data_IF_392166668812
#
_entry.id   IF_392166668812
#
_cell.length_a   1.000
_cell.length_b   1.000
_cell.length_c   1.000
_cell.angle_alpha   90.00
_cell.angle_beta   90.00
_cell.angle_gamma   90.00
#
_symmetry.space_group_name_H-M   'P 1'
#
loop_
_entity.id
_entity.type
_entity.pdbx_description
1 polymer ?
#
# COMPACT_ATOMS: atom_id res chain seq x y z
N UNK A 1 8.19 7.62 49.73
CA UNK A 1 6.73 7.78 48.71
C UNK A 1 7.62 7.82 47.26
N UNK A 2 7.03 6.56 46.70
CA UNK A 2 7.65 6.12 45.41
C UNK A 2 5.98 6.66 44.94
N UNK A 3 6.32 7.21 43.41
CA UNK A 3 5.33 8.03 42.51
C UNK A 3 5.14 6.90 41.75
N UNK A 4 4.66 5.79 41.41
CA UNK A 4 4.18 5.44 40.40
C UNK A 4 3.69 5.87 39.43
N UNK A 5 4.26 6.24 38.15
CA UNK A 5 3.90 6.53 37.21
C UNK A 5 3.10 5.62 36.11
N UNK A 6 1.72 5.51 36.54
CA UNK A 6 0.83 4.92 35.49
C UNK A 6 1.10 5.10 34.18
N UNK A 7 1.99 4.30 33.59
CA UNK A 7 2.27 4.98 32.06
C UNK A 7 1.16 3.93 31.46
N UNK A 8 -0.18 5.09 31.24
CA UNK A 8 -1.62 4.63 30.27
C UNK A 8 -1.20 3.63 29.04
N UNK A 9 -2.11 2.31 29.90
CA UNK A 9 -2.23 1.17 28.83
C UNK A 9 -2.43 1.44 27.38
N UNK A 10 -1.64 1.09 26.85
CA UNK A 10 -1.66 1.28 25.39
C UNK A 10 -2.65 0.66 24.79
N UNK A 11 -4.25 1.27 24.93
CA UNK A 11 -5.45 1.02 24.56
C UNK A 11 -5.02 0.60 22.96
N UNK A 12 -5.22 -0.67 22.54
CA UNK A 12 -5.53 -0.69 20.76
C UNK A 12 -6.74 -1.25 20.89
N UNK A 13 -7.52 -0.80 20.80
CA UNK A 13 -9.23 -1.35 21.02
C UNK A 13 -9.84 -1.85 19.97
N UNK A 14 -8.85 -1.50 18.63
CA UNK A 14 -9.20 -1.97 17.43
C UNK A 14 -8.16 -3.25 16.65
N UNK A 15 -7.15 -3.73 17.78
CA UNK A 15 -6.74 -4.47 17.50
C UNK A 15 -5.45 -3.88 16.19
N UNK A 16 -5.11 -2.42 15.78
CA UNK A 16 -5.36 -1.69 14.74
C UNK A 16 -3.44 -2.39 14.21
N UNK A 17 -2.43 -2.59 15.86
CA UNK A 17 -0.82 -3.09 15.81
C UNK A 17 -1.42 -4.04 15.32
N UNK A 18 -2.02 -4.79 15.43
CA UNK A 18 -2.40 -6.52 14.85
C UNK A 18 -2.43 -6.80 12.78
N UNK A 19 -3.12 -5.69 12.88
CA UNK A 19 -2.89 -5.02 10.97
C UNK A 19 -1.62 -4.78 11.01
N UNK A 20 -0.85 -3.35 11.54
CA UNK A 20 0.23 -3.06 10.67
C UNK A 20 1.16 -4.20 11.35
N UNK A 21 1.55 -5.06 11.81
CA UNK A 21 1.98 -6.61 11.84
C UNK A 21 1.98 -7.18 10.78
N UNK A 22 0.46 -7.27 9.93
CA UNK A 22 0.37 -7.67 8.27
C UNK A 22 1.58 -6.88 7.21
N UNK A 23 2.06 -5.94 7.03
CA UNK A 23 2.63 -5.33 6.42
C UNK A 23 4.23 -4.69 7.21
N UNK A 24 4.32 -5.11 8.33
CA UNK A 24 5.87 -4.30 8.70
C UNK A 24 7.08 -4.61 7.85
N UNK A 25 7.25 -6.03 7.33
CA UNK A 25 8.16 -5.99 6.50
C UNK A 25 8.12 -5.55 5.44
N UNK A 26 7.49 -4.58 4.77
CA UNK A 26 7.50 -3.34 4.15
C UNK A 26 7.65 -1.40 4.48
N UNK A 27 7.64 -1.54 5.68
CA UNK A 27 7.63 -0.42 5.93
C UNK A 27 9.19 -0.04 5.57
N UNK A 28 9.93 1.45 5.90
CA UNK A 28 10.87 1.62 5.52
C UNK A 28 12.31 1.32 5.91
N UNK A 29 11.89 0.97 7.50
CA UNK A 29 13.12 1.00 8.10
C UNK A 29 13.45 -0.46 9.06
N UNK A 30 14.60 -1.07 9.21
CA UNK A 30 14.62 -1.90 10.27
C UNK A 30 13.96 -2.36 11.34
N UNK A 31 13.77 -0.86 11.82
CA UNK A 31 13.70 -0.75 13.64
C UNK A 31 12.24 0.18 12.96
N UNK A 32 11.05 -0.62 12.88
CA UNK A 32 9.66 -0.27 13.08
C UNK A 32 9.11 0.28 13.75
N UNK A 33 9.30 0.33 14.85
CA UNK A 33 8.73 0.64 16.47
C UNK A 33 8.41 2.28 16.59
N UNK A 34 8.75 3.18 15.80
CA UNK A 34 8.52 4.54 15.57
C UNK A 34 6.75 4.24 14.57
N UNK A 35 7.35 3.48 13.40
CA UNK A 35 6.46 3.75 12.24
C UNK A 35 5.26 3.14 13.06
N UNK A 36 4.90 2.10 13.69
CA UNK A 36 3.80 1.37 14.53
C UNK A 36 2.92 2.13 15.22
N UNK A 37 3.81 3.01 16.05
CA UNK A 37 3.16 3.93 16.84
C UNK A 37 2.80 5.44 16.35
N UNK A 38 3.79 5.64 15.07
CA UNK A 38 2.71 6.71 14.13
C UNK A 38 1.58 6.17 13.62
N UNK A 39 1.76 5.41 12.90
CA UNK A 39 0.53 4.66 11.90
C UNK A 39 -0.74 4.56 12.80
N UNK A 40 -0.37 3.92 14.38
CA UNK A 40 -1.43 3.56 14.95
C UNK A 40 -1.94 4.87 15.51
N UNK A 41 -1.15 6.57 16.06
CA UNK A 41 -1.34 7.90 15.99
C UNK A 41 -2.10 8.07 14.86
N UNK A 42 -1.82 8.37 13.86
CA UNK A 42 -2.57 8.23 13.19
C UNK A 42 -3.99 8.27 12.53
N UNK A 43 -4.09 6.62 12.52
CA UNK A 43 -5.08 5.89 12.61
C UNK A 43 -6.23 6.62 13.59
N UNK A 44 -6.06 6.69 14.76
CA UNK A 44 -7.06 7.07 15.96
C UNK A 44 -7.56 8.80 15.75
N UNK A 45 -6.10 9.97 15.50
CA UNK A 45 -6.29 10.82 14.95
C UNK A 45 -7.71 10.69 14.05
N UNK A 46 -7.55 9.85 13.00
CA UNK A 46 -8.64 9.79 11.31
C UNK A 46 -9.59 9.30 11.80
N UNK A 47 -9.79 8.64 12.92
CA UNK A 47 -10.95 7.93 13.60
C UNK A 47 -11.65 8.88 14.48
N UNK A 48 -11.43 9.69 15.30
CA UNK A 48 -11.53 11.08 16.27
C UNK A 48 -11.92 12.00 15.13
N UNK A 49 -11.35 12.28 14.27
CA UNK A 49 -11.76 13.61 13.57
C UNK A 49 -12.75 13.14 12.21
N UNK A 50 -12.53 12.03 11.96
CA UNK A 50 -13.43 11.63 10.81
C UNK A 50 -13.11 11.67 9.30
N UNK A 51 -12.46 12.95 9.32
CA UNK A 51 -12.22 13.34 8.01
C UNK A 51 -11.00 14.32 8.15
N UNK A 52 -9.41 14.28 7.71
CA UNK A 52 -8.56 14.93 7.78
C UNK A 52 -7.68 14.97 6.53
N UNK A 53 -6.65 16.65 6.29
CA UNK A 53 -5.89 16.59 5.08
C UNK A 53 -4.13 15.75 5.96
N UNK A 54 -3.74 15.65 4.38
CA UNK A 54 -2.31 14.92 4.85
C UNK A 54 -1.57 15.14 5.90
N UNK A 55 -1.41 16.66 5.67
CA UNK A 55 -0.66 17.95 6.48
C UNK A 55 -1.51 17.74 7.86
N UNK A 56 -2.69 17.71 7.78
CA UNK A 56 -3.48 17.55 9.17
C UNK A 56 -2.90 16.36 9.83
N UNK A 57 -2.77 15.08 9.41
CA UNK A 57 -2.69 13.85 10.20
C UNK A 57 -0.73 13.97 10.30
N UNK A 58 -0.15 14.03 9.69
CA UNK A 58 1.28 14.25 9.66
C UNK A 58 1.27 15.46 10.19
N UNK A 59 0.72 16.42 11.02
CA UNK A 59 1.34 16.78 12.15
C UNK A 59 1.05 16.34 13.31
N UNK A 60 0.27 16.36 13.44
CA UNK A 60 -0.39 15.50 14.22
C UNK A 60 0.07 14.36 15.02
N UNK A 61 0.43 13.24 14.24
CA UNK A 61 1.75 12.24 14.50
C UNK A 61 2.93 12.67 14.46
N UNK A 62 3.82 13.44 14.08
CA UNK A 62 5.20 14.18 14.12
C UNK A 62 5.18 14.61 15.45
N UNK A 63 4.00 15.71 16.12
CA UNK A 63 4.32 15.80 17.15
C UNK A 63 4.82 15.07 18.59
N UNK A 64 4.11 13.55 18.27
CA UNK A 64 3.74 12.99 19.42
C UNK A 64 4.65 11.03 19.38
N UNK A 65 4.60 11.32 17.75
CA UNK A 65 5.45 9.42 17.43
C UNK A 65 7.02 9.67 17.60
N UNK A 66 7.40 10.87 18.52
CA UNK A 66 9.13 11.03 17.98
C UNK A 66 9.91 10.80 16.70
N UNK A 67 9.04 11.18 15.82
CA UNK A 67 9.07 10.95 14.42
C UNK A 67 10.83 11.38 13.81
N UNK A 68 11.17 12.26 14.64
CA UNK A 68 12.07 13.23 13.93
C UNK A 68 13.34 13.02 14.47
N UNK A 69 13.12 11.28 15.43
CA UNK A 69 14.65 10.21 15.29
C UNK A 69 15.16 9.72 14.39
N UNK A 70 13.99 9.28 13.53
CA UNK A 70 14.05 8.16 12.07
C UNK A 70 13.93 9.34 10.65
N UNK A 71 13.18 10.16 10.87
CA UNK A 71 12.98 10.78 9.83
C UNK A 71 13.80 12.05 9.68
N UNK A 72 13.95 12.67 8.43
CA UNK A 72 14.74 14.00 8.53
C UNK A 72 13.54 15.11 8.64
N UNK A 73 12.22 15.19 8.05
CA UNK A 73 11.19 15.94 7.91
C UNK A 73 9.77 14.97 7.92
N UNK A 74 9.08 16.08 8.61
CA UNK A 74 7.87 15.18 8.28
C UNK A 74 6.91 14.94 7.09
N UNK A 75 7.01 15.55 6.22
CA UNK A 75 6.69 15.10 4.70
C UNK A 75 7.72 13.97 4.09
N UNK A 76 8.86 13.43 4.75
CA UNK A 76 9.62 12.10 4.24
C UNK A 76 9.22 11.09 5.01
N UNK A 77 8.50 11.50 6.18
CA UNK A 77 7.23 10.04 6.99
C UNK A 77 6.08 10.01 6.01
N UNK A 78 5.71 11.27 6.02
CA UNK A 78 4.18 11.08 5.21
C UNK A 78 4.51 10.49 3.82
N UNK A 79 5.86 10.53 2.95
CA UNK A 79 5.29 9.74 1.47
C UNK A 79 6.22 8.42 1.76
N UNK A 80 6.99 8.00 3.10
CA UNK A 80 7.59 6.67 2.90
C UNK A 80 6.54 5.59 3.89
N UNK A 81 6.05 6.24 4.74
CA UNK A 81 5.18 5.19 5.36
C UNK A 81 3.67 5.97 5.68
N UNK A 82 3.75 7.34 5.83
CA UNK A 82 2.18 7.45 5.99
C UNK A 82 0.88 7.31 4.64
N UNK A 83 1.39 7.92 4.11
CA UNK A 83 0.60 7.69 2.33
C UNK A 83 0.54 6.47 1.99
N UNK A 84 1.81 5.71 2.00
CA UNK A 84 1.54 4.19 1.42
C UNK A 84 0.59 3.46 2.14
N UNK A 85 0.83 3.62 3.52
CA UNK A 85 0.33 1.99 4.69
C UNK A 85 -0.84 2.37 5.31
N UNK A 86 -1.74 3.80 5.52
CA UNK A 86 -2.50 4.39 5.77
C UNK A 86 -3.51 3.82 5.45
N UNK A 87 -4.28 4.00 3.79
CA UNK A 87 -4.91 3.16 3.63
C UNK A 87 -5.22 1.75 3.54
N UNK A 88 -3.97 0.81 4.22
CA UNK A 88 -4.39 -0.68 4.65
C UNK A 88 -4.96 -0.68 5.92
N UNK A 89 -5.46 0.30 6.77
CA UNK A 89 -5.55 0.19 8.21
C UNK A 89 -7.12 0.12 7.60
N UNK A 90 -8.02 -0.08 8.58
CA UNK A 90 -9.49 -0.77 9.01
C UNK A 90 -9.80 0.29 8.84
N UNK A 91 -11.01 0.92 7.60
CA UNK A 91 -12.14 1.87 7.53
C UNK A 91 -11.20 2.87 6.92
N UNK A 92 -10.10 3.06 6.68
CA UNK A 92 -9.05 4.39 6.40
C UNK A 92 -9.46 4.65 5.08
N UNK A 93 -9.56 5.75 4.18
CA UNK A 93 -9.86 5.61 2.72
C UNK A 93 -9.55 7.28 2.50
N UNK A 94 -9.22 6.92 0.86
CA UNK A 94 -8.39 8.13 0.35
C UNK A 94 -9.56 8.80 -0.42
N UNK A 95 -9.98 9.32 -0.43
CA UNK A 95 -10.68 10.41 -1.83
C UNK A 95 -10.24 11.50 -2.42
N UNK A 96 -11.20 12.37 -3.62
CA UNK A 96 -10.51 13.96 -4.01
C UNK A 96 -10.34 14.78 -2.86
N UNK A 97 -11.03 14.96 -1.56
CA UNK A 97 -10.91 15.47 -0.85
C UNK A 97 -10.27 15.56 0.58
N UNK A 98 -9.58 14.50 0.26
CA UNK A 98 -8.63 13.88 1.56
C UNK A 98 -8.66 12.24 2.41
N UNK A 99 -8.45 12.56 3.61
CA UNK A 99 -8.84 11.32 4.10
C UNK A 99 -9.54 11.26 5.40
N UNK A 100 -10.32 9.99 5.01
CA UNK A 100 -11.65 9.79 6.22
C UNK A 100 -11.74 8.39 6.52
N UNK A 101 -12.25 8.76 7.81
CA UNK A 101 -12.48 7.63 8.58
C UNK A 101 -13.98 6.98 8.36
N UNK A 102 -13.94 5.75 7.55
CA UNK A 102 -15.69 4.65 7.32
C UNK A 102 -15.30 3.24 7.84
N UNK A 103 -16.30 3.47 8.97
CA UNK A 103 -15.92 1.72 9.06
C UNK A 103 -16.51 0.84 8.36
N UNK A 104 -17.86 1.32 7.77
CA UNK A 104 -18.44 0.78 6.33
C UNK A 104 -17.13 -0.06 5.26
N UNK A 105 -16.15 1.07 5.02
CA UNK A 105 -15.53 0.57 3.94
C UNK A 105 -14.56 -0.06 3.57
N UNK A 106 -14.63 -1.36 4.70
CA UNK A 106 -13.97 -2.74 4.24
C UNK A 106 -14.80 -3.66 3.93
N UNK A 107 -16.04 -3.64 4.20
CA UNK A 107 -16.70 -4.32 3.38
C UNK A 107 -17.51 -3.60 2.37
N UNK A 108 -17.23 -2.77 2.02
CA UNK A 108 -17.69 -2.10 0.68
C UNK A 108 -17.10 -2.44 -0.82
N UNK A 109 -16.84 -3.74 -0.98
CA UNK A 109 -15.69 -4.34 -2.57
C UNK A 109 -16.69 -3.54 -3.36
N UNK A 110 -15.81 -3.84 -4.74
CA UNK A 110 -16.10 -3.71 -6.01
C UNK A 110 -17.75 -4.56 -6.24
N UNK A 111 -18.64 -4.57 -6.67
CA UNK A 111 -19.53 -5.65 -7.17
C UNK A 111 -18.28 -6.28 -8.18
N UNK A 112 -18.39 -7.80 -8.48
CA UNK A 112 -17.52 -8.40 -9.49
C UNK A 112 -18.83 -8.35 -10.48
N UNK A 113 -17.77 -8.33 -11.69
CA UNK A 113 -18.62 -8.02 -13.26
C UNK A 113 -19.43 -8.73 -13.61
N UNK A 114 -20.78 -8.91 -13.76
CA UNK A 114 -21.91 -10.20 -14.29
C UNK A 114 -20.95 -11.26 -14.84
N UNK A 115 -20.62 -10.81 -15.84
CA UNK A 115 -19.66 -11.92 -16.81
C UNK A 115 -18.16 -11.05 -17.05
N UNK A 116 -16.77 -11.58 -16.29
CA UNK A 116 -15.91 -11.26 -16.26
C UNK A 116 -15.52 -11.44 -17.71
N UNK A 117 -14.53 -11.30 -18.39
CA UNK A 117 -13.54 -10.97 -19.35
C UNK A 117 -12.13 -11.14 -18.73
N UNK A 118 -11.08 -11.33 -19.22
CA UNK A 118 -9.71 -10.84 -19.18
C UNK A 118 -9.73 -9.44 -20.45
N UNK A 119 -8.91 -8.32 -19.30
CA UNK A 119 -8.91 -7.32 -19.77
C UNK A 119 -7.68 -7.36 -21.41
N UNK A 120 -8.04 -6.44 -22.33
CA UNK A 120 -7.07 -6.30 -23.50
C UNK A 120 -5.67 -6.52 -22.96
N UNK A 121 -4.91 -6.89 -23.52
CA UNK A 121 -3.24 -7.00 -23.51
C UNK A 121 -2.63 -5.65 -23.86
N UNK A 122 -3.34 -4.44 -24.64
CA UNK A 122 -2.97 -3.35 -25.25
C UNK A 122 -3.45 -2.54 -23.80
N UNK A 123 -4.69 -2.39 -23.00
CA UNK A 123 -5.08 -1.83 -21.76
C UNK A 123 -4.44 -2.37 -20.38
N UNK A 124 -3.81 -3.73 -20.22
CA UNK A 124 -2.85 -3.74 -19.38
C UNK A 124 -0.95 -3.22 -19.45
N UNK A 125 -0.76 -3.07 -21.09
CA UNK A 125 0.54 -2.67 -21.19
C UNK A 125 0.06 -1.08 -21.06
N UNK A 126 -0.62 -0.71 -21.31
CA UNK A 126 -0.91 0.96 -21.26
C UNK A 126 -0.37 1.40 -19.43
N UNK A 127 -1.31 0.70 -18.86
CA UNK A 127 -1.26 0.82 -17.22
C UNK A 127 0.18 0.94 -17.26
N UNK A 128 0.99 -0.82 -17.78
CA UNK A 128 1.88 -1.04 -17.31
C UNK A 128 3.18 -0.22 -17.99
N UNK A 129 3.07 0.70 -18.93
CA UNK A 129 4.02 1.22 -19.71
C UNK A 129 3.52 3.52 -18.43
N UNK A 130 2.47 3.86 -18.50
CA UNK A 130 2.05 4.84 -17.84
C UNK A 130 3.07 4.94 -16.25
N UNK A 131 3.71 3.80 -15.59
CA UNK A 131 3.76 4.16 -14.26
C UNK A 131 5.71 4.38 -14.65
N UNK A 132 5.92 5.39 -13.64
CA UNK A 132 7.39 5.81 -13.69
C UNK A 132 8.22 4.79 -13.00
N UNK A 133 8.54 4.06 -13.80
CA UNK A 133 9.46 2.85 -12.70
C UNK A 133 10.89 3.43 -12.17
N UNK A 134 11.54 3.23 -10.94
CA UNK A 134 12.52 3.33 -10.67
C UNK A 134 13.95 2.69 -11.90
N UNK A 135 15.04 3.90 -12.09
CA UNK A 135 15.83 3.39 -13.07
C UNK A 135 16.11 4.66 -14.01
N UNK A 136 17.24 4.18 -14.70
CA UNK A 136 17.57 5.71 -15.90
C UNK A 136 16.26 4.83 -17.15
N UNK A 137 16.08 5.94 -17.82
CA UNK A 137 15.46 5.73 -19.10
C UNK A 137 16.43 4.99 -19.87
N UNK A 138 15.10 3.79 -20.86
CA UNK A 138 16.26 2.97 -21.54
C UNK A 138 17.05 1.45 -20.86
N UNK A 139 17.20 1.72 -19.11
CA UNK A 139 17.70 0.56 -18.87
C UNK A 139 16.90 -0.47 -18.55
N UNK A 140 17.90 -1.45 -18.73
CA UNK A 140 17.25 -2.98 -17.66
C UNK A 140 16.37 -3.20 -16.87
N UNK A 141 17.04 -1.99 -16.05
CA UNK A 141 16.36 -1.64 -14.75
C UNK A 141 14.79 -1.03 -14.59
N UNK A 142 14.52 -0.84 -15.09
CA UNK A 142 12.96 -0.22 -15.51
C UNK A 142 12.15 -1.73 -16.13
N UNK A 143 12.61 -2.18 -17.20
CA UNK A 143 12.07 -3.29 -17.55
C UNK A 143 12.20 -4.57 -16.74
N UNK A 144 13.15 -4.55 -15.58
CA UNK A 144 13.07 -5.46 -14.75
C UNK A 144 11.96 -5.65 -13.29
N UNK A 145 11.96 -4.14 -13.35
CA UNK A 145 10.87 -3.64 -12.44
C UNK A 145 9.30 -3.86 -13.32
N UNK A 146 9.37 -3.30 -14.55
CA UNK A 146 7.83 -3.83 -14.86
C UNK A 146 7.44 -5.14 -15.39
N UNK A 147 8.56 -6.36 -15.29
CA UNK A 147 8.54 -7.18 -15.78
C UNK A 147 8.12 -8.48 -14.31
N UNK A 148 8.82 -7.47 -13.02
CA UNK A 148 7.80 -8.45 -11.78
C UNK A 148 6.56 -7.97 -11.64
N UNK A 149 6.17 -6.82 -11.78
CA UNK A 149 4.42 -6.73 -12.19
C UNK A 149 3.89 -7.18 -13.07
N UNK A 150 4.19 -7.60 -13.99
CA UNK A 150 3.67 -8.41 -15.35
C UNK A 150 3.63 -9.73 -14.76
N UNK A 151 4.37 -10.31 -13.89
CA UNK A 151 4.51 -11.61 -13.64
C UNK A 151 3.69 -11.79 -12.42
N UNK A 152 3.75 -10.65 -11.40
CA UNK A 152 2.81 -10.68 -10.50
C UNK A 152 1.11 -10.82 -10.73
N UNK A 153 0.94 -9.77 -11.64
CA UNK A 153 -0.28 -9.65 -12.50
C UNK A 153 -1.18 -10.77 -12.61
N UNK A 154 0.12 -11.37 -14.16
CA UNK A 154 -0.32 -13.69 -14.55
C UNK A 154 -0.45 -13.92 -13.49
N UNK A 155 0.14 -13.55 -12.46
CA UNK A 155 0.66 -14.96 -11.09
C UNK A 155 -1.08 -14.59 -10.81
N UNK A 156 -1.78 -13.69 -10.54
CA UNK A 156 -3.10 -13.14 -10.05
C UNK A 156 -3.86 -13.54 -10.76
N UNK A 157 -3.77 -13.76 -11.78
CA UNK A 157 -4.62 -14.10 -13.33
C UNK A 157 -4.85 -15.06 -13.11
N UNK A 158 -3.74 -16.44 -13.27
CA UNK A 158 -3.98 -17.55 -12.76
C UNK A 158 -4.55 -17.93 -11.42
N UNK A 159 -4.22 -17.82 -10.47
CA UNK A 159 -4.42 -18.08 -9.13
C UNK A 159 -5.92 -17.65 -9.09
N UNK A 160 -6.48 -16.25 -9.13
CA UNK A 160 -7.95 -15.21 -8.93
C UNK A 160 -7.59 -14.99 -7.58
N UNK A 161 -6.73 -15.04 -6.61
CA UNK A 161 -6.80 -14.51 -5.50
C UNK A 161 -4.48 -15.00 -5.18
N UNK A 162 -4.44 -13.99 -4.48
CA UNK A 162 -3.07 -13.80 -4.38
C UNK A 162 -2.79 -13.12 -2.83
N UNK A 163 -2.04 -13.61 -1.43
CA UNK A 163 -1.44 -12.64 -0.94
C UNK A 163 -0.15 -12.02 -0.94
N UNK A 164 0.02 -11.04 -0.59
CA UNK A 164 0.96 -9.92 -0.35
C UNK A 164 2.43 -10.52 -0.82
N UNK A 165 2.66 -12.31 -0.39
CA UNK A 165 3.98 -12.52 -0.06
C UNK A 165 4.15 -13.10 -1.76
N UNK A 166 3.18 -13.87 -1.94
CA UNK A 166 3.13 -14.48 -3.35
C UNK A 166 3.50 -13.59 -4.71
N UNK A 167 3.06 -11.99 -4.45
CA UNK A 167 3.03 -11.44 -5.15
C UNK A 167 4.50 -10.90 -5.26
N UNK A 168 4.94 -10.54 -3.99
CA UNK A 168 6.58 -10.43 -3.89
C UNK A 168 8.05 -11.34 -4.25
N UNK A 169 7.03 -12.59 -4.44
CA UNK A 169 7.90 -13.80 -4.77
C UNK A 169 7.77 -14.03 -6.81
N UNK A 170 7.15 -13.00 -6.88
CA UNK A 170 6.94 -12.73 -8.53
C UNK A 170 8.79 -12.01 -8.70
N UNK A 171 8.83 -11.23 -7.57
CA UNK A 171 9.98 -9.70 -8.13
C UNK A 171 11.33 -10.89 -7.90
N UNK A 172 11.95 -10.67 -8.83
CA UNK A 172 13.53 -11.07 -8.60
C UNK A 172 14.66 -10.08 -8.00
N UNK A 173 15.21 -10.22 -6.55
CA UNK A 173 16.02 -9.01 -6.04
C UNK A 173 17.41 -8.82 -6.77
N UNK A 174 17.80 -7.53 -6.79
CA UNK A 174 19.28 -7.04 -7.92
C UNK A 174 20.19 -6.59 -6.43
N UNK A 175 21.67 -7.14 -6.18
CA UNK A 175 22.60 -6.84 -5.45
C UNK A 175 22.92 -5.40 -6.02
N UNK A 176 22.55 -4.57 -6.69
CA UNK A 176 22.92 -3.10 -7.15
C UNK A 176 22.05 -1.89 -6.44
N UNK A 177 23.14 -0.84 -6.78
CA UNK A 177 22.19 0.06 -5.58
C UNK A 177 20.62 1.06 -6.21
N UNK A 178 20.29 0.47 -5.31
CA UNK A 178 18.94 1.37 -4.89
C UNK A 178 18.69 2.90 -5.92
N UNK A 179 20.00 3.56 -6.26
CA UNK A 179 20.06 4.61 -6.35
C UNK A 179 20.30 4.77 -7.86
N UNK A 180 20.18 3.50 -8.52
CA UNK A 180 20.14 2.90 -9.62
C UNK A 180 18.43 2.53 -10.48
N UNK A 181 18.07 2.48 -9.44
CA UNK A 181 16.26 1.86 -9.51
C UNK A 181 16.66 0.39 -8.98
N UNK A 182 17.14 -0.21 -8.26
CA UNK A 182 17.23 -1.64 -8.65
C UNK A 182 16.68 -1.60 -6.91
N UNK A 183 16.32 -3.00 -6.19
CA UNK A 183 15.68 -2.94 -5.64
C UNK A 183 16.78 -4.33 -4.82
N UNK A 184 17.09 -4.36 -3.75
CA UNK A 184 17.77 -5.80 -2.90
C UNK A 184 16.75 -6.11 -2.03
N UNK A 185 15.83 -5.90 -1.90
CA UNK A 185 14.97 -7.73 -1.61
C UNK A 185 13.25 -7.10 -2.06
N UNK A 186 12.56 -8.07 -2.03
CA UNK A 186 11.41 -8.25 -2.78
C UNK A 186 10.20 -7.01 -1.69
N UNK A 187 10.61 -6.29 -0.51
CA UNK A 187 9.47 -5.75 -0.14
C UNK A 187 9.32 -4.31 -0.39
N UNK A 188 10.69 -4.34 -0.78
CA UNK A 188 10.91 -2.29 -1.00
C UNK A 188 10.19 -2.44 -2.35
N UNK A 189 10.48 -3.57 -3.17
CA UNK A 189 10.14 -3.44 -4.44
C UNK A 189 8.70 -3.53 -4.37
N UNK A 190 8.14 -4.10 -3.67
CA UNK A 190 6.55 -4.07 -4.06
C UNK A 190 5.54 -2.90 -2.92
N UNK A 191 6.22 -2.58 -1.85
CA UNK A 191 5.95 -1.22 -1.48
C UNK A 191 6.27 0.06 -2.68
N UNK A 192 7.28 0.02 -3.46
CA UNK A 192 7.42 1.68 -4.51
C UNK A 192 6.71 1.19 -5.72
N UNK A 193 6.82 -0.46 -6.50
CA UNK A 193 6.75 -0.54 -7.78
C UNK A 193 5.47 -1.31 -7.75
N UNK A 194 5.10 -2.41 -6.97
CA UNK A 194 4.58 -3.80 -6.75
C UNK A 194 2.94 -3.16 -6.76
N UNK A 195 2.62 -2.90 -5.31
CA UNK A 195 1.75 -2.21 -4.97
C UNK A 195 0.72 -0.95 -5.62
N UNK A 196 1.31 0.19 -6.09
CA UNK A 196 1.07 0.99 -6.98
C UNK A 196 0.70 0.83 -8.68
N UNK A 197 1.25 0.08 -9.28
CA UNK A 197 1.22 -0.62 -10.52
C UNK A 197 0.13 -1.66 -10.29
N UNK A 198 -0.01 -2.49 -9.48
CA UNK A 198 -1.20 -3.52 -9.80
C UNK A 198 -2.33 -3.13 -8.66
N UNK A 199 -2.64 -1.79 -8.16
CA UNK A 199 -3.72 -1.17 -7.97
C UNK A 199 -4.61 -0.90 -8.87
N UNK A 200 -3.43 -0.16 -10.07
CA UNK A 200 -4.34 0.17 -11.16
C UNK A 200 -4.44 -0.58 -12.49
N UNK A 201 -4.12 -2.09 -12.05
CA UNK A 201 -4.30 -2.46 -13.24
C UNK A 201 -5.51 -3.01 -13.24
N UNK A 202 -6.37 -3.34 -14.18
CA UNK A 202 -7.57 -3.47 -14.92
C UNK A 202 -8.15 -4.95 -14.59
N UNK A 203 -9.35 -4.65 -13.54
CA UNK A 203 -9.64 -6.10 -13.02
C UNK A 203 -8.93 -6.49 -12.01
N UNK A 204 -8.20 -6.18 -11.15
CA UNK A 204 -7.56 -5.96 -9.95
C UNK A 204 -8.35 -5.55 -8.74
N UNK A 205 -8.77 -6.15 -8.09
CA UNK A 205 -9.29 -5.71 -6.48
C UNK A 205 -8.21 -6.11 -5.56
N UNK A 206 -7.73 -4.60 -4.99
CA UNK A 206 -7.12 -4.36 -4.27
C UNK A 206 -6.93 -4.79 -2.76
N UNK A 207 -6.34 -5.57 -1.96
CA UNK A 207 -7.16 -5.40 -0.18
C UNK A 207 -7.15 -4.16 0.22
N UNK A 208 -8.25 -4.25 0.70
CA UNK A 208 -8.81 -2.41 1.72
C UNK A 208 -8.59 -3.07 3.09
N UNK A 209 -7.64 -3.93 3.67
CA UNK A 209 -7.35 -3.91 4.90
C UNK A 209 -5.62 -4.86 4.50
N UNK A 210 -4.89 -4.99 5.50
CA UNK A 210 -3.91 -5.46 5.63
C UNK A 210 -4.29 -6.96 6.05
N UNK A 211 -3.46 -7.92 5.18
CA UNK A 211 -4.01 -9.19 5.13
C UNK A 211 -5.27 -9.90 4.62
N UNK A 212 -5.79 -9.01 4.02
CA UNK A 212 -6.56 -9.52 2.77
C UNK A 212 -5.86 -9.41 1.24
N UNK A 213 -6.14 -11.06 0.67
CA UNK A 213 -6.07 -11.14 -0.36
C UNK A 213 -5.83 -10.02 -1.55
N UNK A 214 -5.15 -9.81 -2.69
CA UNK A 214 -5.41 -9.61 -3.69
C UNK A 214 -6.39 -10.27 -4.47
N UNK A 215 -6.98 -9.57 -5.62
CA UNK A 215 -7.88 -10.75 -6.02
C UNK A 215 -8.26 -10.07 -7.51
N UNK A 216 -8.35 -10.78 -8.22
CA UNK A 216 -8.48 -10.88 -9.98
C UNK A 216 -10.13 -11.04 -9.85
N UNK A 217 -10.55 -10.05 -10.29
CA UNK A 217 -12.57 -10.31 -10.98
C UNK A 217 -12.79 -9.65 -12.40
N UNK A 218 -11.34 -9.49 -13.08
CA UNK A 218 -11.55 -9.31 -14.33
C UNK A 218 -12.40 -8.18 -14.56
N UNK A 219 -12.06 -8.02 -15.99
CA UNK A 219 -13.14 -6.71 -16.61
C UNK A 219 -14.87 -6.82 -17.12
N UNK A 220 -16.13 -6.29 -17.24
CA UNK A 220 -17.02 -6.30 -17.90
C UNK A 220 -16.40 -6.53 -19.14
N UNK A 221 -17.31 -7.25 -20.28
CA UNK A 221 -16.87 -7.66 -21.23
C UNK A 221 -17.80 -6.61 -22.24
N UNK A 222 -16.73 -5.45 -23.30
CA UNK A 222 -17.23 -4.65 -23.99
C UNK A 222 -18.38 -4.85 -24.58
N UNK A 223 -19.57 -3.95 -23.85
CA UNK A 223 -21.02 -4.13 -24.72
C UNK A 223 -20.84 -3.94 -26.17
N UNK A 224 -21.64 -4.05 -26.70
CA UNK A 224 -21.66 -4.27 -28.54
C UNK A 224 -22.37 -2.63 -29.20
N UNK A 225 -22.68 -1.97 -27.99
CA UNK A 225 -22.60 -0.49 -28.18
C UNK A 225 -21.92 0.07 -28.29
N UNK A 226 -19.84 -0.54 -27.60
CA UNK A 226 -19.21 0.55 -27.23
C UNK A 226 -18.05 0.04 -29.12
N UNK A 227 -18.47 -0.30 -29.92
CA UNK A 227 -17.82 -1.19 -31.27
C UNK A 227 -17.79 0.42 -32.29
#
# INVERSE_FOLDING_TARGET
MTTVIDGTEDVDPDDVGDVIRRFTDELPHENTAIEHVALREAYYFLKDAGRASADAIALAVWDESNLSRQYPRRSTWWTDAGEPFLPLLPGVVRDDVGWRYDPDADDSRPPVPDNPTDPSADDVDAVLQSFNYPGVEGDRVKTKNRLGVKRAFEYLQEHGEADAADLKDQFTPSNYGRQEGHFDNPHDWFREVGRPVLRDLPGVDPPRVAGQPWRYVGVNAPTDEDR
#
